data_IF_179372146605
#
_entry.id   IF_179372146605
#
_cell.length_a   1.000
_cell.length_b   1.000
_cell.length_c   1.000
_cell.angle_alpha   90.00
_cell.angle_beta   90.00
_cell.angle_gamma   90.00
#
_symmetry.space_group_name_H-M   'P 1'
#
loop_
_entity.id
_entity.type
_entity.pdbx_description
1 polymer ?
#
# COMPACT_ATOMS: atom_id res chain seq x y z
N UNK A 1 -26.10 -9.92 -11.83
CA UNK A 1 -26.42 -8.70 -10.97
C UNK A 1 -24.95 -8.58 -10.06
N UNK A 2 -24.00 -7.62 -10.41
CA UNK A 2 -22.78 -6.81 -9.86
C UNK A 2 -23.60 -6.79 -8.37
N UNK A 3 -22.67 -7.18 -7.00
CA UNK A 3 -22.68 -7.37 -6.07
C UNK A 3 -22.63 -5.69 -5.96
N UNK A 4 -23.69 -5.05 -4.67
CA UNK A 4 -23.48 -3.91 -4.47
C UNK A 4 -22.22 -3.71 -3.32
N UNK A 5 -21.40 -2.67 -2.85
CA UNK A 5 -20.45 -2.64 -2.26
C UNK A 5 -20.34 -1.61 -1.16
N UNK A 6 -20.55 -1.92 -0.25
CA UNK A 6 -20.40 -0.86 0.72
C UNK A 6 -19.36 0.25 0.52
N UNK A 7 -19.20 1.57 0.47
CA UNK A 7 -18.22 2.37 0.21
C UNK A 7 -17.30 1.97 1.51
N UNK A 8 -17.32 2.29 2.86
CA UNK A 8 -17.11 1.64 4.25
C UNK A 8 -16.17 0.79 4.00
N UNK A 9 -16.83 -0.29 3.27
CA UNK A 9 -15.72 -1.50 2.60
C UNK A 9 -14.75 -1.48 1.63
N UNK A 10 -14.62 -0.74 1.21
CA UNK A 10 -14.54 -0.29 -0.25
C UNK A 10 -12.91 0.27 0.33
N UNK A 11 -12.80 1.76 0.96
CA UNK A 11 -12.22 2.45 2.01
C UNK A 11 -10.96 1.16 2.87
N UNK A 12 -12.11 0.52 3.53
CA UNK A 12 -11.06 -0.45 4.58
C UNK A 12 -10.36 -1.61 3.60
N UNK A 13 -10.41 -1.76 2.57
CA UNK A 13 -9.94 -2.61 1.62
C UNK A 13 -8.97 -1.83 0.93
N UNK A 14 -8.81 -0.56 0.77
CA UNK A 14 -8.19 0.26 0.14
C UNK A 14 -6.32 0.54 1.40
N UNK A 15 -6.79 0.43 2.56
CA UNK A 15 -6.03 0.92 3.19
C UNK A 15 -5.44 -0.31 4.14
N UNK A 16 -6.20 -1.40 3.89
CA UNK A 16 -5.36 -2.31 4.69
C UNK A 16 -4.42 -2.97 3.66
N UNK A 17 -4.75 -2.50 1.93
CA UNK A 17 -3.69 -3.15 0.74
C UNK A 17 -2.47 -2.21 1.25
N UNK A 18 -3.09 -1.02 1.45
CA UNK A 18 -1.96 0.39 1.65
C UNK A 18 -0.73 -0.24 2.64
N UNK A 19 -1.34 -0.52 3.75
CA UNK A 19 -0.57 -0.88 5.25
C UNK A 19 0.08 -2.19 4.62
N UNK A 20 -0.43 -3.19 4.03
CA UNK A 20 0.24 -4.39 3.71
C UNK A 20 1.38 -4.58 2.67
N UNK A 21 1.04 -3.25 1.92
CA UNK A 21 2.19 -3.35 0.99
C UNK A 21 3.43 -2.46 1.72
N UNK A 22 3.21 -1.43 2.43
CA UNK A 22 4.13 -1.36 3.30
C UNK A 22 4.90 -1.84 4.04
N UNK A 23 4.08 -2.67 4.81
CA UNK A 23 4.90 -3.59 5.70
C UNK A 23 5.53 -4.33 5.08
N UNK A 24 5.10 -5.31 3.44
CA UNK A 24 6.21 -5.79 2.62
C UNK A 24 7.38 -5.39 2.20
N UNK A 25 6.90 -3.82 1.88
CA UNK A 25 8.33 -3.47 1.16
C UNK A 25 9.75 -3.27 2.71
N UNK A 26 9.09 -2.74 4.05
CA UNK A 26 9.87 -2.50 5.14
C UNK A 26 10.59 -3.82 5.23
N UNK A 27 9.97 -4.74 5.73
CA UNK A 27 10.12 -5.93 5.77
C UNK A 27 11.68 -6.71 4.82
N UNK A 28 10.83 -6.70 3.78
CA UNK A 28 11.86 -7.34 2.45
C UNK A 28 12.86 -6.54 2.44
N UNK A 29 13.08 -4.97 3.26
CA UNK A 29 14.57 -4.24 2.97
C UNK A 29 15.25 -4.25 4.12
N UNK A 30 14.42 -4.85 5.04
CA UNK A 30 15.60 -5.25 6.23
C UNK A 30 16.11 -6.52 6.02
N UNK A 31 15.09 -7.33 5.96
CA UNK A 31 15.13 -8.86 5.45
C UNK A 31 16.88 -8.56 4.43
N UNK A 32 16.35 -7.87 3.26
CA UNK A 32 17.86 -7.80 2.61
C UNK A 32 19.02 -7.39 3.09
N UNK A 33 18.33 -6.35 4.00
CA UNK A 33 19.55 -5.09 4.15
C UNK A 33 20.35 -6.26 5.66
N UNK A 34 20.27 -6.88 6.42
CA UNK A 34 20.89 -8.09 6.85
C UNK A 34 21.55 -9.03 6.10
N UNK A 35 21.58 -9.16 4.74
CA UNK A 35 22.16 -10.05 4.31
C UNK A 35 23.39 -9.54 4.04
N UNK A 36 23.31 -8.46 3.78
CA UNK A 36 24.52 -7.48 2.84
C UNK A 36 25.01 -6.78 4.31
N UNK A 37 24.74 -6.78 5.48
CA UNK A 37 25.53 -6.18 6.27
C UNK A 37 27.21 -6.24 6.75
N UNK A 38 27.31 -7.75 6.38
CA UNK A 38 28.92 -8.32 6.48
C UNK A 38 29.78 -8.35 5.11
N UNK A 39 28.91 -7.51 3.82
CA UNK A 39 29.61 -7.96 2.28
C UNK A 39 30.91 -6.87 2.48
N UNK A 40 30.73 -5.66 3.35
CA UNK A 40 31.92 -5.32 3.24
C UNK A 40 33.36 -5.61 4.47
N UNK A 41 32.96 -5.62 5.04
CA UNK A 41 33.75 -6.84 6.14
C UNK A 41 34.55 -8.24 5.20
N UNK A 42 33.71 -8.89 4.22
CA UNK A 42 34.09 -10.32 3.48
C UNK A 42 35.19 -9.30 2.52
N UNK A 43 34.61 -8.36 1.45
CA UNK A 43 35.01 -7.26 0.88
C UNK A 43 36.70 -7.11 1.25
N UNK A 44 37.09 -6.32 2.56
CA UNK A 44 38.16 -6.32 3.02
C UNK A 44 38.90 -7.32 3.60
N UNK A 45 38.26 -8.67 3.68
CA UNK A 45 39.41 -9.48 3.79
C UNK A 45 39.78 -10.26 2.83
N UNK A 46 38.94 -10.31 1.56
CA UNK A 46 39.78 -10.62 0.45
C UNK A 46 40.43 -9.81 -0.11
N UNK A 47 40.10 -8.06 -0.47
CA UNK A 47 40.98 -7.28 -0.39
C UNK A 47 42.56 -7.36 0.40
N UNK A 48 42.69 -7.58 1.63
CA UNK A 48 43.84 -8.08 2.52
C UNK A 48 44.63 -8.94 1.81
N UNK A 49 43.95 -9.90 0.65
CA UNK A 49 44.68 -11.43 0.56
C UNK A 49 46.00 -10.36 -0.59
N UNK A 50 45.38 -9.84 -1.35
CA UNK A 50 46.03 -8.89 -2.04
C UNK A 50 47.99 -8.24 -1.65
N UNK A 51 47.27 -8.05 -0.59
CA UNK A 51 48.34 -7.12 -0.29
C UNK A 51 49.19 -7.90 0.86
N UNK A 52 48.37 -8.90 1.31
CA UNK A 52 49.57 -10.57 2.01
C UNK A 52 50.13 -10.79 0.72
N UNK A 53 49.79 -11.32 -0.09
CA UNK A 53 50.85 -12.09 -1.41
C UNK A 53 52.64 -11.15 -1.60
N UNK A 54 51.85 -9.63 -1.89
CA UNK A 54 53.09 -8.85 -2.01
C UNK A 54 54.17 -8.29 -0.75
N UNK A 55 53.03 -8.63 0.73
CA UNK A 55 54.15 -8.37 2.04
C UNK A 55 54.83 -9.60 2.03
N UNK A 56 54.39 -10.91 1.80
CA UNK A 56 55.24 -12.05 2.14
C UNK A 56 56.33 -11.52 0.81
N UNK A 57 56.10 -11.92 -0.54
CA UNK A 57 57.16 -11.21 -1.57
C UNK A 57 58.05 -10.85 -1.29
N UNK A 58 57.60 -8.93 -0.64
CA UNK A 58 58.70 -8.03 -0.10
C UNK A 58 59.75 -8.69 1.06
N UNK A 59 58.96 -9.26 1.67
CA UNK A 59 59.47 -9.82 3.33
C UNK A 59 60.72 -10.95 2.57
N UNK A 60 60.11 -11.90 1.65
CA UNK A 60 61.32 -12.65 1.29
C UNK A 60 62.76 -11.74 0.70
N UNK A 61 62.22 -11.21 -0.23
CA UNK A 61 63.24 -10.66 -1.39
C UNK A 61 63.94 -9.67 -0.34
N UNK A 62 63.82 -8.90 1.01
CA UNK A 62 64.22 -8.32 1.98
C UNK A 62 65.12 -9.11 3.14
N UNK A 63 64.82 -10.33 3.27
CA UNK A 63 65.41 -11.35 4.42
C UNK A 63 66.39 -11.79 3.40
N UNK A 64 66.06 -11.81 2.28
CA UNK A 64 67.32 -12.54 1.33
C UNK A 64 68.73 -11.71 0.76
N UNK A 65 67.98 -10.30 0.62
CA UNK A 65 69.03 -9.08 -0.03
C UNK A 65 70.16 -9.19 1.73
N UNK A 66 69.54 -8.95 3.04
CA UNK A 66 70.05 -8.25 4.27
C UNK A 66 70.68 -9.83 4.73
N UNK A 67 70.04 -11.10 4.53
CA UNK A 67 70.63 -11.85 5.26
C UNK A 67 69.87 -12.37 6.88
N UNK A 68 69.31 -11.68 7.06
CA UNK A 68 68.47 -11.30 7.91
C UNK A 68 67.62 -12.66 8.27
N UNK A 69 68.09 -13.31 9.71
CA UNK A 69 66.82 -14.82 9.79
C UNK A 69 65.86 -14.66 10.44
N UNK A 70 65.28 -13.17 10.48
CA UNK A 70 64.15 -12.64 10.88
C UNK A 70 62.89 -13.28 10.18
N UNK A 71 61.65 -14.12 10.47
CA UNK A 71 60.71 -14.48 9.62
C UNK A 71 59.48 -13.66 10.27
N UNK A 72 59.46 -13.45 11.31
CA UNK A 72 58.32 -12.38 12.07
C UNK A 72 57.06 -11.82 10.82
N UNK A 73 58.05 -11.12 10.59
CA UNK A 73 56.70 -10.25 9.53
C UNK A 73 56.28 -11.31 8.54
N UNK A 74 56.64 -12.14 7.74
CA UNK A 74 56.98 -13.44 6.69
C UNK A 74 55.75 -14.35 7.32
N UNK A 75 55.89 -14.48 8.36
CA UNK A 75 54.94 -15.54 9.60
C UNK A 75 53.89 -15.01 9.24
N UNK A 76 53.29 -13.68 10.14
CA UNK A 76 52.24 -13.02 10.51
C UNK A 76 51.75 -12.64 9.39
N UNK A 77 52.33 -12.58 7.57
CA UNK A 77 51.47 -12.53 6.85
C UNK A 77 51.02 -13.38 6.39
N UNK A 78 51.76 -14.90 6.50
CA UNK A 78 51.14 -15.97 5.96
C UNK A 78 49.97 -16.71 7.01
N UNK A 79 50.22 -16.59 8.37
CA UNK A 79 49.12 -16.72 9.11
C UNK A 79 48.07 -16.03 8.80
N UNK A 80 48.11 -15.08 8.60
CA UNK A 80 46.78 -13.92 8.18
C UNK A 80 46.69 -14.01 6.62
N UNK A 81 46.98 -15.11 5.89
CA UNK A 81 46.61 -15.38 4.56
C UNK A 81 45.69 -16.57 4.61
N UNK A 82 46.48 -17.42 5.24
CA UNK A 82 45.82 -18.89 5.75
C UNK A 82 44.59 -18.35 6.38
N UNK A 83 44.31 -17.73 7.30
CA UNK A 83 42.64 -17.54 8.05
C UNK A 83 42.36 -17.00 7.58
N UNK A 84 42.37 -15.98 6.40
CA UNK A 84 41.64 -15.37 5.05
C UNK A 84 40.84 -16.44 4.28
N UNK A 85 42.05 -17.07 3.83
CA UNK A 85 41.03 -17.97 2.66
C UNK A 85 40.16 -19.22 3.50
N UNK A 86 40.62 -19.43 4.76
CA UNK A 86 39.82 -20.50 6.04
C UNK A 86 38.08 -19.84 5.70
N UNK A 87 38.16 -18.01 6.53
CA UNK A 87 36.96 -17.70 6.29
C UNK A 87 36.32 -17.05 5.17
N UNK A 88 37.35 -17.28 4.17
CA UNK A 88 36.24 -17.12 2.72
C UNK A 88 35.54 -18.32 2.37
N UNK A 89 36.41 -19.36 2.46
CA UNK A 89 35.71 -20.92 2.15
C UNK A 89 34.84 -21.30 3.26
N UNK A 90 35.20 -21.37 4.26
CA UNK A 90 34.38 -22.10 5.48
C UNK A 90 33.26 -20.90 6.28
N UNK A 91 33.36 -19.62 5.87
CA UNK A 91 32.66 -18.50 7.31
C UNK A 91 33.30 -18.51 8.36
N UNK A 92 32.65 -17.28 9.13
CA UNK A 92 33.01 -17.33 10.21
C UNK A 92 31.68 -16.61 11.02
N UNK A 93 31.16 -17.91 11.64
CA UNK A 93 29.67 -17.65 12.52
C UNK A 93 29.98 -16.36 13.97
N UNK A 94 31.08 -16.27 14.12
CA UNK A 94 31.22 -15.32 15.53
C UNK A 94 31.66 -14.00 14.65
N UNK A 95 31.37 -13.86 13.48
CA UNK A 95 31.43 -12.66 12.64
C UNK A 95 29.97 -12.36 11.65
N UNK A 96 29.40 -12.89 11.41
CA UNK A 96 28.26 -13.42 11.12
C UNK A 96 28.70 -13.28 9.40
N UNK A 97 30.41 -13.86 9.06
CA UNK A 97 30.63 -14.41 7.74
C UNK A 97 29.84 -15.80 7.40
N UNK A 98 28.95 -15.21 6.02
CA UNK A 98 28.76 -17.05 5.65
C UNK A 98 29.89 -17.16 5.47
N UNK A 99 29.48 -18.69 4.40
CA UNK A 99 30.63 -19.46 3.43
C UNK A 99 30.66 -18.87 1.84
N UNK A 100 31.74 -19.65 1.31
CA UNK A 100 31.42 -19.72 -0.33
C UNK A 100 29.76 -18.93 -0.56
N UNK A 101 29.54 -17.75 -1.41
CA UNK A 101 28.56 -17.32 -1.82
C UNK A 101 27.80 -18.24 -3.35
N UNK A 102 28.77 -18.85 -4.09
CA UNK A 102 28.70 -18.90 -5.25
C UNK A 102 28.92 -19.73 -5.46
N UNK A 103 29.26 -20.41 -7.01
CA UNK A 103 29.98 -21.44 -7.50
C UNK A 103 31.39 -20.82 -8.40
N UNK A 104 30.58 -19.54 -8.85
CA UNK A 104 31.81 -19.06 -9.59
C UNK A 104 33.30 -18.40 -8.49
N UNK A 105 32.59 -17.88 -7.28
CA UNK A 105 33.99 -17.69 -5.86
C UNK A 105 34.71 -18.71 -5.76
N UNK A 106 33.70 -19.98 -5.60
CA UNK A 106 34.17 -21.42 -5.06
C UNK A 106 35.61 -21.65 -6.15
N UNK A 107 34.92 -21.75 -7.46
CA UNK A 107 36.03 -22.24 -8.07
C UNK A 107 37.36 -21.37 -8.36
N UNK A 108 37.08 -20.15 -7.97
CA UNK A 108 38.25 -19.21 -7.91
C UNK A 108 38.87 -18.86 -6.89
N UNK A 109 38.17 -19.81 -5.79
CA UNK A 109 38.97 -19.82 -4.24
C UNK A 109 39.99 -21.17 -4.35
N UNK A 110 39.03 -22.32 -5.06
CA UNK A 110 39.78 -23.20 -5.79
C UNK A 110 41.02 -23.58 -6.47
N UNK A 111 41.22 -22.43 -8.01
CA UNK A 111 42.73 -21.98 -8.04
C UNK A 111 43.28 -21.02 -7.18
N UNK A 112 42.86 -20.08 -6.04
CA UNK A 112 43.65 -19.44 -5.42
C UNK A 112 44.21 -19.92 -4.77
N UNK A 113 43.68 -21.07 -3.80
CA UNK A 113 44.35 -22.31 -3.10
C UNK A 113 44.97 -23.58 -3.44
N UNK A 114 45.55 -23.62 -4.72
CA UNK A 114 46.10 -24.24 -5.45
C UNK A 114 47.33 -23.42 -5.75
N UNK A 115 47.41 -22.32 -5.87
CA UNK A 115 48.55 -21.84 -6.55
C UNK A 115 49.16 -21.30 -5.05
N UNK A 116 48.69 -21.41 -4.25
CA UNK A 116 49.45 -20.63 -2.59
C UNK A 116 49.71 -22.59 -2.31
N UNK A 117 49.52 -23.15 -2.26
CA UNK A 117 49.97 -24.65 -1.62
C UNK A 117 51.53 -24.63 -2.38
N UNK A 118 51.51 -24.27 -4.16
CA UNK A 118 53.00 -24.16 -4.07
C UNK A 118 54.11 -23.01 -3.57
N UNK A 119 52.67 -21.93 -4.00
CA UNK A 119 53.96 -20.73 -3.11
C UNK A 119 54.25 -21.15 -1.59
N UNK A 120 53.29 -21.34 -0.99
CA UNK A 120 53.78 -22.01 0.56
C UNK A 120 54.80 -23.10 0.79
N UNK A 121 54.62 -23.80 -0.06
CA UNK A 121 56.28 -24.41 -0.19
C UNK A 121 57.24 -23.95 -0.68
N UNK A 122 57.24 -23.11 -1.58
CA UNK A 122 58.22 -22.19 -2.00
C UNK A 122 58.86 -21.23 -0.64
N UNK A 123 58.03 -20.67 0.45
CA UNK A 123 57.95 -20.30 1.52
C UNK A 123 58.87 -21.08 2.20
N UNK A 124 58.33 -22.02 2.97
CA UNK A 124 58.79 -23.23 3.85
C UNK A 124 60.35 -23.62 3.30
N UNK A 125 60.65 -23.97 2.07
CA UNK A 125 62.12 -24.33 1.32
C UNK A 125 63.31 -22.99 1.48
N UNK A 126 62.83 -21.88 1.20
CA UNK A 126 63.49 -20.41 1.11
C UNK A 126 64.05 -19.95 2.96
N UNK A 127 63.01 -20.90 3.79
CA UNK A 127 63.50 -20.20 5.05
C UNK A 127 64.41 -21.38 6.03
N UNK A 128 63.75 -22.37 5.12
CA UNK A 128 65.07 -23.74 5.69
C UNK A 128 66.66 -23.49 5.21
N UNK A 129 66.55 -22.77 3.89
CA UNK A 129 67.89 -22.61 3.00
C UNK A 129 68.38 -21.59 3.61
N UNK A 130 67.76 -20.25 4.13
CA UNK A 130 68.05 -19.58 4.32
C UNK A 130 68.80 -19.66 5.54
N UNK A 131 68.31 -20.47 6.53
CA UNK A 131 68.88 -20.87 7.82
C UNK A 131 69.93 -21.66 7.77
N UNK A 132 70.35 -22.56 7.11
CA UNK A 132 71.14 -23.35 7.09
C UNK A 132 71.90 -23.60 5.90
N UNK A 133 72.95 -22.23 5.43
CA UNK A 133 73.60 -22.04 4.28
C UNK A 133 74.93 -22.91 4.57
N UNK A 134 75.44 -23.98 4.12
CA UNK A 134 76.22 -24.93 4.61
C UNK A 134 77.12 -25.07 3.38
N UNK A 135 77.03 -24.94 2.07
CA UNK A 135 77.72 -24.93 0.74
C UNK A 135 77.27 -24.03 -0.32
N UNK A 136 77.91 -23.65 -1.87
CA UNK A 136 78.08 -22.90 -2.62
C UNK A 136 76.63 -23.48 -3.51
N UNK A 137 76.42 -24.69 -3.28
CA UNK A 137 74.67 -25.42 -3.66
C UNK A 137 73.72 -24.97 -3.51
N UNK A 138 73.13 -24.51 -1.77
CA UNK A 138 72.68 -23.77 -1.33
C UNK A 138 72.30 -22.52 -1.72
N UNK A 139 73.67 -21.42 -1.85
CA UNK A 139 73.03 -20.36 -2.33
C UNK A 139 72.63 -20.33 -3.62
N UNK A 140 72.60 -21.04 -4.71
CA UNK A 140 72.05 -21.48 -5.65
C UNK A 140 70.48 -21.66 -5.90
N UNK A 141 70.77 -23.15 -5.03
CA UNK A 141 69.19 -23.33 -4.78
C UNK A 141 68.04 -22.14 -3.97
N UNK A 142 69.10 -21.23 -3.20
CA UNK A 142 68.30 -20.46 -2.48
C UNK A 142 67.70 -19.29 -3.66
N UNK A 143 68.74 -18.86 -3.99
CA UNK A 143 68.49 -17.96 -5.79
C UNK A 143 67.35 -18.04 -6.82
N UNK A 144 67.15 -19.74 -7.00
CA UNK A 144 66.57 -20.33 -7.66
C UNK A 144 65.05 -20.02 -6.93
N UNK A 145 64.76 -20.19 -5.70
CA UNK A 145 63.63 -20.72 -4.97
C UNK A 145 62.55 -18.78 -5.07
N UNK A 146 63.79 -18.18 -4.36
CA UNK A 146 63.60 -16.49 -4.43
C UNK A 146 63.42 -16.09 -6.06
N UNK A 147 64.18 -16.61 -7.18
CA UNK A 147 63.07 -16.23 -8.60
C UNK A 147 61.95 -17.03 -8.84
N UNK A 148 62.01 -18.26 -8.52
CA UNK A 148 60.64 -18.87 -8.67
C UNK A 148 59.52 -17.91 -7.94
N UNK A 149 59.39 -17.69 -7.09
CA UNK A 149 58.22 -16.78 -5.80
C UNK A 149 58.47 -15.76 -6.74
N UNK A 150 59.45 -14.72 -7.10
CA UNK A 150 59.26 -13.49 -7.85
C UNK A 150 58.43 -13.92 -9.42
N UNK A 151 58.34 -15.13 -9.84
CA UNK A 151 58.04 -15.53 -10.97
C UNK A 151 56.09 -15.95 -10.75
N UNK A 152 56.08 -16.34 -9.81
CA UNK A 152 54.71 -17.12 -9.13
C UNK A 152 53.93 -15.83 -8.66
N UNK A 153 54.42 -15.12 -7.69
CA UNK A 153 53.57 -13.75 -6.95
C UNK A 153 53.02 -12.94 -7.73
N UNK A 154 53.36 -12.87 -8.84
CA UNK A 154 52.58 -11.82 -9.64
C UNK A 154 51.02 -12.55 -10.36
N UNK A 155 50.78 -13.92 -10.60
CA UNK A 155 50.48 -15.07 -11.04
C UNK A 155 49.51 -15.20 -10.10
N UNK A 156 49.88 -15.38 -8.51
CA UNK A 156 48.98 -15.13 -7.15
C UNK A 156 48.35 -13.98 -7.23
N UNK A 157 48.79 -12.90 -7.32
CA UNK A 157 48.07 -11.77 -7.08
C UNK A 157 47.11 -11.40 -8.37
N UNK A 158 47.23 -12.20 -9.21
CA UNK A 158 46.22 -11.63 -9.89
C UNK A 158 44.84 -12.49 -10.19
N UNK A 159 45.38 -14.34 -9.59
CA UNK A 159 44.18 -14.77 -9.48
C UNK A 159 43.17 -14.66 -8.03
N UNK A 160 43.83 -13.86 -7.23
CA UNK A 160 43.38 -13.05 -5.73
C UNK A 160 42.58 -11.67 -6.17
N UNK A 161 43.27 -10.57 -7.28
CA UNK A 161 42.38 -9.43 -7.71
C UNK A 161 40.99 -10.10 -8.32
N UNK A 162 41.18 -11.03 -9.39
CA UNK A 162 39.79 -12.22 -9.72
C UNK A 162 39.21 -12.65 -8.51
N UNK A 163 39.56 -13.11 -7.77
CA UNK A 163 38.74 -13.26 -6.73
C UNK A 163 38.14 -12.30 -5.78
N UNK A 164 38.87 -11.07 -5.49
CA UNK A 164 38.47 -9.58 -5.03
C UNK A 164 36.80 -9.10 -5.95
N UNK A 165 37.50 -9.19 -7.39
CA UNK A 165 36.48 -8.95 -8.05
C UNK A 165 35.33 -9.14 -7.85
N UNK A 166 35.47 -10.82 -8.09
CA UNK A 166 34.16 -11.75 -8.04
C UNK A 166 32.89 -11.70 -6.48
N UNK A 167 33.98 -11.16 -5.34
CA UNK A 167 33.26 -10.92 -4.49
C UNK A 167 32.27 -9.04 -4.48
N UNK A 168 33.52 -8.52 -4.77
CA UNK A 168 33.07 -7.07 -4.98
C UNK A 168 31.70 -7.26 -5.69
N UNK A 169 31.36 -8.03 -7.12
CA UNK A 169 30.40 -7.89 -8.07
C UNK A 169 29.34 -8.07 -7.58
N UNK A 170 29.45 -9.71 -6.90
CA UNK A 170 28.40 -10.35 -5.86
C UNK A 170 27.90 -9.65 -4.55
N UNK A 171 28.59 -8.63 -4.43
CA UNK A 171 28.07 -7.96 -3.33
C UNK A 171 27.28 -6.53 -3.86
N UNK A 172 28.10 -6.04 -5.06
CA UNK A 172 26.97 -4.69 -5.74
C UNK A 172 25.85 -5.93 -6.41
N UNK A 173 25.86 -6.71 -7.13
CA UNK A 173 24.87 -7.11 -7.58
C UNK A 173 23.48 -7.26 -6.31
N UNK A 174 24.30 -7.92 -4.92
CA UNK A 174 23.14 -8.19 -4.21
C UNK A 174 22.61 -6.93 -3.90
N UNK A 175 23.40 -5.47 -3.89
CA UNK A 175 22.58 -4.44 -3.70
C UNK A 175 22.08 -4.24 -4.87
N UNK A 176 22.25 -4.08 -5.76
CA UNK A 176 21.40 -3.91 -7.41
C UNK A 176 20.17 -4.27 -7.00
N UNK A 177 20.00 -5.59 -6.51
CA UNK A 177 18.40 -6.32 -6.59
C UNK A 177 18.01 -5.95 -5.60
N UNK A 178 18.48 -5.30 -4.53
CA UNK A 178 17.73 -4.10 -3.32
C UNK A 178 16.93 -3.16 -3.81
N UNK A 179 17.65 -2.29 -5.05
CA UNK A 179 16.92 -1.26 -5.42
C UNK A 179 16.49 -1.83 -6.18
N UNK A 180 16.35 -2.11 -7.27
CA UNK A 180 15.41 -2.93 -8.04
C UNK A 180 13.98 -3.71 -7.40
N UNK A 181 14.36 -4.15 -6.59
CA UNK A 181 12.50 -4.32 -5.54
C UNK A 181 12.46 -3.36 -4.72
N UNK A 182 13.06 -2.23 -4.44
CA UNK A 182 12.29 -1.27 -4.29
C UNK A 182 11.79 -0.16 -4.91
N UNK A 183 12.17 0.00 -6.42
CA UNK A 183 11.57 0.50 -7.64
C UNK A 183 10.27 0.11 -8.06
N UNK A 184 10.53 -1.94 -7.92
CA UNK A 184 9.00 -2.21 -8.16
C UNK A 184 8.23 -2.09 -7.22
N UNK A 185 7.87 -2.22 -6.14
CA UNK A 185 7.80 -1.87 -5.11
C UNK A 185 6.95 -0.42 -4.88
N UNK A 186 7.90 0.53 -5.01
CA UNK A 186 7.44 2.00 -5.02
C UNK A 186 6.31 2.44 -6.62
N UNK A 187 7.00 1.40 -7.66
CA UNK A 187 5.82 1.49 -8.78
C UNK A 187 4.57 1.33 -8.68
N UNK A 188 4.33 -0.04 -7.72
CA UNK A 188 2.70 -0.70 -7.13
C UNK A 188 2.10 -0.29 -6.86
N UNK A 189 3.31 0.74 -5.50
CA UNK A 189 2.94 1.48 -4.80
C UNK A 189 1.71 2.83 -5.33
N UNK A 190 2.77 3.72 -6.36
CA UNK A 190 2.03 4.68 -7.10
C UNK A 190 0.69 4.60 -7.93
N UNK A 191 0.75 3.23 -8.37
CA UNK A 191 -0.06 2.55 -9.50
C UNK A 191 -1.54 2.37 -8.20
N UNK A 192 -1.24 1.89 -6.73
CA UNK A 192 -2.39 1.94 -5.75
C UNK A 192 -2.96 2.78 -5.43
N UNK A 193 -1.83 3.98 -5.40
CA UNK A 193 -2.30 5.28 -4.50
C UNK A 193 -3.28 6.20 -6.08
N UNK A 194 -2.46 6.14 -7.17
CA UNK A 194 -3.75 6.65 -8.24
C UNK A 194 -5.06 5.69 -8.07
N UNK A 195 -4.90 4.63 -8.15
CA UNK A 195 -6.16 3.71 -8.17
C UNK A 195 -7.22 4.39 -7.13
N UNK A 196 -6.45 4.65 -5.96
CA UNK A 196 -7.32 4.65 -4.64
C UNK A 196 -7.64 6.30 -4.93
N UNK A 197 -7.25 7.23 -5.33
CA UNK A 197 -7.04 8.68 -5.52
C UNK A 197 -8.63 8.45 -6.46
N UNK A 198 -8.57 7.36 -7.70
CA UNK A 198 -9.57 7.58 -8.75
C UNK A 198 -10.90 7.04 -8.24
N UNK A 199 -11.01 5.91 -6.83
CA UNK A 199 -12.15 5.55 -6.13
C UNK A 199 -12.54 6.56 -5.47
N UNK A 200 -11.58 7.51 -4.94
CA UNK A 200 -12.41 8.74 -4.11
C UNK A 200 -13.08 9.59 -4.72
N UNK A 201 -12.25 9.68 -5.69
CA UNK A 201 -12.98 10.95 -6.75
C UNK A 201 -14.70 10.10 -7.11
N UNK A 202 -14.55 8.70 -7.52
CA UNK A 202 -16.04 8.38 -8.04
C UNK A 202 -17.20 8.08 -6.73
N UNK A 203 -16.34 8.41 -5.65
CA UNK A 203 -17.28 8.35 -4.84
C UNK A 203 -17.74 9.54 -3.97
N UNK A 204 -16.98 11.10 -4.78
CA UNK A 204 -17.13 11.68 -4.75
C UNK A 204 -18.61 12.24 -5.45
N UNK A 205 -18.28 11.60 -6.89
CA UNK A 205 -19.00 12.29 -7.53
C UNK A 205 -20.62 11.45 -7.27
N UNK A 206 -20.81 10.14 -7.30
CA UNK A 206 -21.66 9.66 -6.75
C UNK A 206 -22.86 10.29 -5.37
N UNK A 207 -21.55 11.04 -4.54
CA UNK A 207 -22.21 11.64 -3.44
C UNK A 207 -22.95 12.92 -3.67
N UNK A 208 -22.05 13.93 -4.67
CA UNK A 208 -22.62 14.80 -5.65
C UNK A 208 -24.31 14.71 -6.14
N UNK A 209 -23.65 13.94 -7.18
CA UNK A 209 -25.13 13.09 -8.06
C UNK A 209 -26.56 13.19 -7.19
N UNK A 210 -26.63 12.62 -5.66
CA UNK A 210 -27.20 12.16 -4.65
C UNK A 210 -27.56 13.87 -4.10
N UNK A 211 -26.69 14.17 -3.86
CA UNK A 211 -26.94 16.13 -3.43
C UNK A 211 -27.64 16.85 -4.20
N UNK A 212 -27.44 16.54 -5.40
CA UNK A 212 -27.54 17.47 -6.26
C UNK A 212 -29.42 17.44 -6.61
N UNK A 213 -29.10 15.72 -6.73
CA UNK A 213 -31.01 15.38 -6.88
C UNK A 213 -31.73 15.82 -5.69
N UNK A 214 -31.53 15.44 -4.52
CA UNK A 214 -31.86 16.07 -3.31
C UNK A 214 -32.14 17.63 -3.23
N UNK A 215 -31.37 18.16 -3.43
CA UNK A 215 -32.15 19.45 -3.79
C UNK A 215 -32.44 20.25 -4.83
N UNK A 216 -32.60 19.64 -6.07
CA UNK A 216 -33.77 19.88 -7.06
C UNK A 216 -35.05 19.16 -6.57
N UNK A 217 -35.40 18.21 -5.81
CA UNK A 217 -36.65 17.67 -4.67
C UNK A 217 -36.94 18.36 -3.89
N UNK A 218 -36.25 19.61 -3.41
CA UNK A 218 -36.34 20.48 -2.10
C UNK A 218 -36.59 22.13 -3.05
N UNK A 219 -35.86 22.24 -3.77
CA UNK A 219 -36.06 23.25 -4.23
C UNK A 219 -37.67 23.88 -5.73
N UNK A 220 -38.01 22.41 -6.17
CA UNK A 220 -39.21 22.68 -6.80
C UNK A 220 -40.33 22.74 -5.80
N UNK A 221 -40.81 23.68 -6.13
CA UNK A 221 -41.83 24.66 -5.49
C UNK A 221 -43.47 23.63 -5.59
N UNK A 222 -43.18 22.42 -6.09
CA UNK A 222 -44.50 22.10 -6.50
C UNK A 222 -44.67 20.52 -5.62
N UNK A 223 -45.36 20.21 -4.61
CA UNK A 223 -45.20 18.81 -4.14
C UNK A 223 -46.78 17.76 -4.46
N UNK A 224 -47.62 18.62 -5.28
CA UNK A 224 -48.27 17.29 -5.80
C UNK A 224 -48.14 16.51 -6.69
N UNK A 225 -46.36 16.24 -6.54
CA UNK A 225 -46.24 14.82 -7.48
C UNK A 225 -44.75 15.33 -7.27
N UNK A 226 -44.17 14.87 -6.01
CA UNK A 226 -42.53 14.72 -6.14
C UNK A 226 -42.11 13.17 -6.54
N UNK A 227 -41.55 13.62 -7.66
CA UNK A 227 -41.15 12.39 -8.55
C UNK A 227 -39.88 11.47 -7.69
N UNK A 228 -39.75 10.01 -7.22
CA UNK A 228 -38.93 9.43 -6.63
C UNK A 228 -37.50 9.23 -7.41
N UNK A 229 -36.66 9.12 -6.35
CA UNK A 229 -35.01 9.05 -7.14
C UNK A 229 -34.99 7.76 -7.57
N UNK A 230 -34.40 7.63 -8.68
CA UNK A 230 -33.67 6.32 -9.90
C UNK A 230 -32.36 6.37 -9.76
N UNK A 231 -31.52 5.72 -9.04
CA UNK A 231 -30.22 5.48 -8.99
C UNK A 231 -29.84 4.15 -9.40
N UNK A 232 -30.34 3.95 -10.99
CA UNK A 232 -30.43 2.54 -11.52
C UNK A 232 -28.67 2.17 -11.83
N UNK A 233 -27.71 3.37 -11.84
CA UNK A 233 -26.40 2.95 -11.78
C UNK A 233 -25.68 2.78 -11.08
N UNK A 234 -25.95 3.07 -9.81
CA UNK A 234 -24.97 3.21 -8.08
C UNK A 234 -24.54 2.12 -7.66
N UNK A 235 -23.94 1.81 -7.53
CA UNK A 235 -22.84 0.30 -7.41
C UNK A 235 -22.41 0.66 -5.87
N UNK A 236 -22.72 1.78 -5.01
CA UNK A 236 -22.83 2.05 -3.84
C UNK A 236 -23.78 1.83 -2.79
N UNK A 237 -24.07 0.67 -2.12
CA UNK A 237 -24.90 -0.08 -1.40
C UNK A 237 -25.50 0.99 -0.20
N UNK A 238 -24.78 2.21 0.04
CA UNK A 238 -25.35 3.15 1.02
C UNK A 238 -26.13 4.02 0.23
N UNK A 239 -26.13 4.46 -0.93
CA UNK A 239 -26.82 5.57 -1.20
C UNK A 239 -27.98 4.87 -2.21
N UNK A 240 -27.79 3.68 -2.24
CA UNK A 240 -28.99 3.04 -3.15
C UNK A 240 -30.25 2.95 -1.50
N UNK A 241 -29.61 2.49 -0.72
CA UNK A 241 -30.64 2.24 0.66
C UNK A 241 -30.96 3.66 1.14
N UNK A 242 -30.35 4.76 1.36
CA UNK A 242 -30.69 6.32 1.33
C UNK A 242 -31.92 6.94 0.21
N UNK A 243 -31.04 6.50 -0.68
CA UNK A 243 -31.96 6.49 -1.56
C UNK A 243 -33.65 5.93 -1.77
N UNK A 244 -33.81 4.64 -1.44
CA UNK A 244 -35.27 3.42 -0.97
C UNK A 244 -35.81 4.37 -0.32
N UNK A 245 -35.00 4.82 1.09
CA UNK A 245 -35.25 5.14 2.32
C UNK A 245 -36.35 6.95 1.86
N UNK A 246 -35.50 7.57 1.09
CA UNK A 246 -36.33 8.92 0.84
C UNK A 246 -37.30 8.54 -0.40
N UNK A 247 -37.48 7.45 -0.84
CA UNK A 247 -38.28 7.16 -2.11
C UNK A 247 -40.00 6.83 -1.41
N UNK A 248 -39.43 5.61 -0.45
CA UNK A 248 -40.74 5.34 0.47
C UNK A 248 -41.13 6.90 1.14
N UNK A 249 -40.54 7.81 1.66
CA UNK A 249 -41.11 8.92 1.77
C UNK A 249 -41.94 10.02 1.21
N UNK A 250 -41.22 9.52 -0.08
CA UNK A 250 -42.20 10.39 -0.89
C UNK A 250 -43.42 9.75 -1.37
N UNK A 251 -43.52 8.53 -1.21
CA UNK A 251 -44.58 7.58 -1.58
C UNK A 251 -45.80 8.24 -0.49
N UNK A 252 -45.09 8.44 0.36
CA UNK A 252 -46.14 8.63 1.45
C UNK A 252 -46.74 9.93 1.90
N UNK A 253 -45.94 11.04 1.15
CA UNK A 253 -46.60 12.35 1.09
C UNK A 253 -47.28 12.61 -0.12
N UNK A 254 -46.96 11.93 -1.11
CA UNK A 254 -47.91 11.71 -2.50
C UNK A 254 -49.11 11.01 -1.86
N UNK A 255 -49.00 10.06 -1.26
CA UNK A 255 -50.23 9.37 -1.12
C UNK A 255 -51.10 10.08 -0.05
N UNK A 256 -50.37 11.38 1.13
CA UNK A 256 -51.21 11.57 2.18
C UNK A 256 -51.86 13.28 1.17
N UNK A 257 -51.21 13.56 0.42
CA UNK A 257 -52.01 14.82 -0.43
C UNK A 257 -52.83 14.57 -1.21
N UNK A 258 -52.57 13.05 -2.09
CA UNK A 258 -53.74 12.43 -2.73
C UNK A 258 -55.08 12.38 -1.82
N UNK A 259 -54.71 11.70 -0.68
CA UNK A 259 -56.20 11.45 0.28
C UNK A 259 -56.46 12.87 0.80
N UNK A 260 -55.68 13.72 0.84
CA UNK A 260 -56.21 14.84 1.20
C UNK A 260 -56.99 15.54 0.44
N UNK A 261 -56.64 15.80 -0.98
CA UNK A 261 -57.52 15.80 -2.34
C UNK A 261 -58.51 15.52 -2.38
N UNK A 262 -58.57 14.45 -2.36
CA UNK A 262 -59.98 13.61 -2.65
C UNK A 262 -60.77 14.26 -1.45
N UNK A 263 -60.42 13.41 0.00
CA UNK A 263 -61.43 13.96 1.04
C UNK A 263 -61.87 15.62 0.96
N UNK A 264 -61.31 16.46 0.51
CA UNK A 264 -61.15 18.13 0.21
C UNK A 264 -62.79 17.68 -0.54
N UNK A 265 -62.86 17.02 -1.92
CA UNK A 265 -63.26 17.40 -2.74
C UNK A 265 -64.88 16.81 -2.54
N UNK A 266 -64.83 15.34 -1.84
CA UNK A 266 -66.02 14.35 -1.40
C UNK A 266 -66.60 15.39 0.18
N UNK A 267 -66.25 15.99 1.05
CA UNK A 267 -66.92 17.22 1.95
C UNK A 267 -67.36 18.68 0.84
N UNK A 268 -66.88 18.77 -0.33
CA UNK A 268 -66.97 19.96 -1.01
C UNK A 268 -68.39 19.39 -1.65
N UNK A 269 -68.12 18.46 -2.34
CA UNK A 269 -69.69 17.95 -2.90
C UNK A 269 -70.87 17.60 -1.43
N UNK A 270 -70.25 17.16 -0.52
CA UNK A 270 -71.29 16.93 0.70
C UNK A 270 -71.74 17.98 0.97
N UNK A 271 -70.91 19.16 1.17
CA UNK A 271 -72.05 20.46 1.93
C UNK A 271 -72.67 20.94 0.29
N UNK A 272 -72.19 21.04 -0.73
CA UNK A 272 -73.54 21.04 -1.61
C UNK A 272 -74.57 20.29 -1.62
N UNK A 273 -74.50 19.47 -1.49
CA UNK A 273 -75.82 18.03 -1.53
C UNK A 273 -76.50 19.21 -0.31
N UNK A 274 -76.20 19.24 1.01
CA UNK A 274 -76.12 19.68 2.30
C UNK A 274 -77.21 21.37 2.06
N UNK A 275 -76.53 22.12 1.41
CA UNK A 275 -77.15 23.01 1.33
C UNK A 275 -78.12 23.49 0.45
N UNK A 276 -78.07 22.54 -0.84
CA UNK A 276 -78.94 22.37 -1.76
C UNK A 276 -80.46 21.42 -0.82
N UNK A 277 -80.06 20.80 0.21
CA UNK A 277 -81.22 20.07 0.82
C UNK A 277 -81.83 21.58 1.77
N UNK A 278 -80.74 21.94 2.37
CA UNK A 278 -81.43 23.10 3.71
C UNK A 278 -82.49 24.17 2.57
N UNK A 279 -81.94 24.87 1.56
CA UNK A 279 -82.62 25.47 0.61
C UNK A 279 -83.96 24.30 0.30
N UNK A 280 -83.72 23.85 0.13
CA UNK A 280 -85.42 22.73 -0.48
C UNK A 280 -86.43 22.78 1.14
N UNK A 281 -85.75 22.67 2.48
CA UNK A 281 -86.32 22.67 3.55
C UNK A 281 -87.14 23.51 3.57
N UNK A 282 -86.50 25.25 3.57
CA UNK A 282 -86.68 26.22 3.81
C UNK A 282 -87.85 27.00 2.75
N UNK A 283 -88.33 26.43 1.82
CA UNK A 283 -88.85 26.41 0.75
C UNK A 283 -90.35 25.93 1.08
N UNK A 284 -90.31 24.69 1.72
CA UNK A 284 -91.62 23.60 2.22
C UNK A 284 -91.97 24.13 3.54
N UNK A 285 -92.01 25.10 4.30
CA UNK A 285 -91.78 25.15 5.46
C UNK A 285 -93.81 25.66 6.09
N UNK A 286 -94.01 24.75 6.00
CA UNK A 286 -95.63 25.16 6.76
C UNK A 286 -95.56 24.49 8.16
N UNK A 287 -95.44 24.61 9.27
CA UNK A 287 -95.84 24.57 10.22
C UNK A 287 -95.33 23.47 11.26
N UNK A 288 -94.29 22.91 11.49
CA UNK A 288 -93.96 21.97 12.34
C UNK A 288 -92.54 22.09 13.38
N UNK A 289 -92.51 22.59 14.85
CA UNK A 289 -91.29 22.60 15.03
C UNK A 289 -90.36 21.56 15.56
N UNK A 290 -90.51 20.23 14.82
CA UNK A 290 -89.63 19.26 14.46
C UNK A 290 -88.83 19.36 13.18
N UNK A 291 -89.23 20.71 12.45
CA UNK A 291 -88.45 20.57 11.14
C UNK A 291 -87.45 21.97 11.62
N UNK A 292 -88.09 23.60 12.47
CA UNK A 292 -86.85 23.94 12.30
C UNK A 292 -85.90 23.36 13.22
N UNK A 293 -86.05 21.95 14.32
CA UNK A 293 -84.91 21.24 14.78
C UNK A 293 -83.86 20.79 13.46
N UNK A 294 -84.58 20.21 12.89
CA UNK A 294 -84.15 19.80 11.61
C UNK A 294 -83.14 20.19 10.78
N UNK A 295 -84.26 21.21 10.04
CA UNK A 295 -82.68 22.53 9.59
C UNK A 295 -81.86 22.83 10.81
N UNK A 296 -81.79 23.26 11.39
CA UNK A 296 -80.73 23.47 12.64
C UNK A 296 -79.32 22.59 12.91
N UNK A 297 -79.81 21.31 12.72
CA UNK A 297 -78.68 20.15 12.31
C UNK A 297 -78.28 20.04 11.62
N UNK A 298 -79.21 20.44 10.03
CA UNK A 298 -78.55 20.20 8.89
C UNK A 298 -77.37 21.68 8.82
N UNK A 299 -77.74 22.51 8.99
CA UNK A 299 -76.87 23.77 9.35
C UNK A 299 -75.56 23.58 10.13
N UNK A 300 -75.85 22.87 11.05
CA UNK A 300 -74.92 22.33 12.31
C UNK A 300 -73.78 22.05 11.43
N UNK A 301 -74.23 21.01 10.65
CA UNK A 301 -73.41 19.61 10.31
C UNK A 301 -72.79 20.06 8.89
N UNK A 302 -73.24 21.33 7.80
CA UNK A 302 -72.70 21.68 6.91
C UNK A 302 -71.93 22.65 7.53
N UNK A 303 -71.63 23.20 8.39
CA UNK A 303 -70.92 24.24 8.97
C UNK A 303 -69.85 23.40 9.30
N UNK A 304 -69.91 22.17 9.56
CA UNK A 304 -68.54 21.20 10.67
C UNK A 304 -68.29 20.57 9.27
N UNK A 305 -69.34 20.23 7.93
CA UNK A 305 -68.09 19.95 6.87
C UNK A 305 -67.41 20.95 6.26
N UNK A 306 -67.94 21.94 6.21
CA UNK A 306 -67.00 23.04 5.99
C UNK A 306 -66.06 23.63 6.91
N UNK A 307 -65.67 23.31 7.96
CA UNK A 307 -64.64 23.52 8.78
C UNK A 307 -63.64 22.08 8.74
N UNK A 308 -64.21 21.05 8.18
CA UNK A 308 -63.40 19.82 8.01
C UNK A 308 -62.42 20.11 6.61
N UNK A 309 -63.17 20.73 5.36
CA UNK A 309 -62.72 21.17 4.19
C UNK A 309 -61.25 22.00 4.44
N UNK A 310 -61.71 23.38 5.45
CA UNK A 310 -60.72 23.94 5.58
C UNK A 310 -59.76 23.76 6.72
N UNK A 311 -59.69 22.59 7.07
CA UNK A 311 -58.30 21.84 8.05
C UNK A 311 -58.13 21.08 7.24
N UNK A 312 -58.69 20.64 6.10
CA UNK A 312 -57.79 19.59 4.99
C UNK A 312 -56.97 20.48 4.25
N UNK A 313 -57.29 21.48 3.95
CA UNK A 313 -56.98 22.75 2.91
C UNK A 313 -56.07 23.38 3.58
N UNK A 314 -55.97 23.70 5.00
CA UNK A 314 -54.29 23.95 5.56
C UNK A 314 -53.73 23.21 5.69
N UNK A 315 -54.01 22.16 5.92
CA UNK A 315 -52.79 20.52 5.75
C UNK A 315 -52.07 20.67 4.88
N UNK A 316 -53.10 20.90 3.62
CA UNK A 316 -52.09 21.02 2.47
C UNK A 316 -51.52 22.18 2.44
N UNK A 317 -51.51 23.08 2.52
CA UNK A 317 -50.82 24.27 2.53
C UNK A 317 -49.91 24.35 3.82
N UNK A 318 -50.04 23.56 4.93
CA UNK A 318 -49.00 24.06 5.68
C UNK A 318 -48.08 22.71 5.15
N UNK A 319 -48.16 21.48 4.89
CA UNK A 319 -47.36 20.66 4.08
C UNK A 319 -46.66 21.97 2.37
N UNK A 320 -47.22 22.07 1.89
CA UNK A 320 -46.47 23.18 1.27
C UNK A 320 -45.84 23.97 1.53
N UNK A 321 -45.84 24.62 2.69
CA UNK A 321 -44.88 25.27 3.29
C UNK A 321 -43.64 24.72 4.16
N UNK A 322 -44.01 23.77 4.40
CA UNK A 322 -42.76 22.69 5.17
C UNK A 322 -41.67 22.93 4.15
N UNK A 323 -42.11 22.25 2.92
CA UNK A 323 -41.01 22.48 1.49
C UNK A 323 -40.56 23.73 1.04
N UNK A 324 -40.99 24.55 1.53
CA UNK A 324 -40.35 25.98 1.34
C UNK A 324 -39.30 26.73 2.40
N UNK A 325 -39.88 26.01 3.32
CA UNK A 325 -39.08 26.55 4.57
C UNK A 325 -37.87 25.62 4.55
N UNK A 326 -37.62 24.09 3.82
CA UNK A 326 -36.67 23.80 3.69
C UNK A 326 -35.68 24.02 2.54
N UNK A 327 -35.92 24.96 1.90
CA UNK A 327 -35.21 25.60 0.88
C UNK A 327 -33.82 26.22 1.28
N UNK A 328 -32.58 25.94 1.14
CA UNK A 328 -31.52 26.72 1.57
C UNK A 328 -31.54 27.97 0.98
N UNK A 329 -31.49 29.39 1.74
CA UNK A 329 -30.99 30.24 1.56
C UNK A 329 -30.11 30.27 0.78
N UNK A 330 -29.98 30.56 -0.69
CA UNK A 330 -29.01 30.74 -1.31
C UNK A 330 -28.78 32.03 -1.45
N UNK A 331 -27.96 32.50 -0.50
CA UNK A 331 -27.12 33.91 -0.23
C UNK A 331 -26.04 33.29 -1.24
#
# INVERSE_FOLDING_TARGET
MAKKTKISTKIKVLGALLMFLVAAIVSTTIFLNNQTSKDALVVNIVGKQRMLTQKMAKNIFYIHYTGSKDFYELNSAVDEFIEGLSTLQHGDKSRGISGVPTLKISNQLFEVKKLWEKYYEDIQNFKILSTNPKSAVSDTELNAIVLHIYKTNPILLENVDKLVTFYTNNSEDKINNIKITQYVFLFIFVLILIYSLLQLRLIESHVDSFMNYYKKLISGGDISNLEPMHFEDENEEEIVEVSQTINCFIEKINSAMAYSDEASKKLENLTEEFDSIIDAMGESSLNSNEFYDSEDMMIESSEELINATRKLQKLKSELEKLTLACRPNIN
#
